data_IF_928553292464
#
_entry.id   IF_928553292464
#
_cell.length_a   1.000
_cell.length_b   1.000
_cell.length_c   1.000
_cell.angle_alpha   90.00
_cell.angle_beta   90.00
_cell.angle_gamma   90.00
#
_symmetry.space_group_name_H-M   'P 1'
#
loop_
_entity.id
_entity.type
_entity.pdbx_description
1 polymer ?
#
# COMPACT_ATOMS: atom_id res chain seq x y z
N UNK A 1 -9.48 -30.14 11.40
CA UNK A 1 -9.68 -28.14 12.56
C UNK A 1 -9.82 -27.52 11.75
N UNK A 2 -11.62 -26.92 11.68
CA UNK A 2 -11.34 -25.76 10.85
C UNK A 2 -11.25 -24.37 10.92
N UNK A 3 -9.92 -24.05 10.53
CA UNK A 3 -9.67 -22.98 10.30
C UNK A 3 -10.30 -21.41 9.90
N UNK A 4 -11.20 -21.53 10.62
CA UNK A 4 -12.39 -19.94 9.96
C UNK A 4 -11.56 -18.95 10.08
N UNK A 5 -11.36 -18.29 9.12
CA UNK A 5 -10.67 -17.15 9.01
C UNK A 5 -11.43 -16.24 9.86
N UNK A 6 -10.32 -15.39 11.22
CA UNK A 6 -10.64 -14.90 12.29
C UNK A 6 -11.80 -13.19 11.78
N UNK A 7 -12.62 -13.24 11.38
CA UNK A 7 -13.15 -12.29 11.51
C UNK A 7 -12.82 -10.90 11.85
N UNK A 8 -12.04 -10.36 12.85
CA UNK A 8 -11.58 -9.75 13.67
C UNK A 8 -10.21 -9.34 12.93
N UNK A 9 -9.61 -9.94 12.19
CA UNK A 9 -8.16 -9.51 11.48
C UNK A 9 -8.39 -9.26 9.92
N UNK A 10 -9.88 -9.40 9.11
CA UNK A 10 -10.39 -8.77 8.36
C UNK A 10 -11.28 -7.28 8.58
N UNK A 11 -11.21 -7.00 9.80
CA UNK A 11 -11.50 -5.54 10.19
C UNK A 11 -10.49 -4.88 10.37
N UNK A 12 -9.62 -5.45 10.58
CA UNK A 12 -8.38 -4.13 10.79
C UNK A 12 -7.63 -4.26 9.50
N UNK A 13 -7.71 -5.20 8.62
CA UNK A 13 -7.04 -4.68 7.13
C UNK A 13 -7.85 -3.64 6.67
N UNK A 14 -9.51 -4.03 6.71
CA UNK A 14 -10.67 -3.41 5.97
C UNK A 14 -9.94 -1.77 6.49
N UNK A 15 -10.18 -1.43 8.19
CA UNK A 15 -9.78 -0.08 8.29
C UNK A 15 -8.58 0.34 7.77
N UNK A 16 -7.22 -0.18 7.75
CA UNK A 16 -6.40 0.16 7.07
C UNK A 16 -6.28 0.49 5.80
N UNK A 17 -6.54 -0.40 4.91
CA UNK A 17 -6.89 -0.16 3.54
C UNK A 17 -7.90 1.26 3.46
N UNK A 18 -8.85 1.02 4.04
CA UNK A 18 -9.83 2.63 4.07
C UNK A 18 -8.91 3.68 4.85
N UNK A 19 -8.12 3.76 5.35
CA UNK A 19 -7.37 4.74 5.33
C UNK A 19 -6.40 5.19 4.72
N UNK A 20 -5.88 4.07 4.24
CA UNK A 20 -5.04 4.43 2.60
C UNK A 20 -5.49 4.65 1.34
N UNK A 21 -6.77 4.35 1.22
CA UNK A 21 -8.01 5.36 0.16
C UNK A 21 -8.34 6.67 0.70
N UNK A 22 -8.14 7.09 2.15
CA UNK A 22 -8.59 8.55 1.71
C UNK A 22 -7.48 9.40 2.26
N UNK A 23 -6.32 8.42 2.44
CA UNK A 23 -4.71 9.25 2.12
C UNK A 23 -4.60 9.52 0.57
N UNK A 24 -4.58 8.71 -0.46
CA UNK A 24 -4.91 8.86 -1.73
C UNK A 24 -4.97 9.58 -2.11
N UNK A 25 -6.65 9.54 -1.56
CA UNK A 25 -7.84 10.47 -2.30
C UNK A 25 -7.19 12.22 -1.66
N UNK A 26 -6.43 12.17 -0.21
CA UNK A 26 -6.22 13.70 0.03
C UNK A 26 -4.83 13.55 -0.87
N UNK A 27 -3.79 13.09 -1.02
CA UNK A 27 -2.59 13.19 -2.13
C UNK A 27 -3.27 12.78 -3.28
N UNK A 28 -3.72 12.66 -4.03
CA UNK A 28 -4.57 13.33 -5.25
C UNK A 28 -5.17 14.82 -5.36
N UNK A 29 -5.84 15.22 -4.76
CA UNK A 29 -6.11 16.49 -4.46
C UNK A 29 -5.57 17.69 -3.81
N UNK A 30 -4.32 17.16 -3.36
CA UNK A 30 -2.82 17.97 -3.02
C UNK A 30 -2.25 18.00 -4.89
N UNK A 31 -2.26 16.86 -5.63
CA UNK A 31 -1.60 17.38 -6.70
C UNK A 31 -2.27 17.99 -7.69
N UNK A 32 -3.64 17.67 -7.63
CA UNK A 32 -4.23 18.37 -8.70
C UNK A 32 -4.45 19.96 -8.28
N UNK A 33 -4.23 20.73 -7.18
CA UNK A 33 -4.34 21.47 -7.03
C UNK A 33 -2.87 22.30 -7.54
N UNK A 34 -2.84 23.91 -7.89
CA UNK A 34 -1.43 24.76 -8.08
C UNK A 34 -1.04 24.73 -6.50
N UNK A 35 0.17 24.45 -6.22
CA UNK A 35 1.17 24.86 -5.71
C UNK A 35 0.71 26.34 -4.79
N UNK A 36 0.45 26.09 -3.57
CA UNK A 36 0.34 26.69 -2.30
C UNK A 36 1.20 26.80 -1.29
N UNK A 37 1.70 28.06 0.00
CA UNK A 37 2.53 28.33 0.97
C UNK A 37 2.39 27.23 1.46
N UNK A 38 1.20 26.32 1.61
CA UNK A 38 0.56 24.90 2.37
C UNK A 38 1.01 24.26 2.13
N UNK A 39 1.14 23.72 0.37
CA UNK A 39 1.15 22.48 -0.58
C UNK A 39 2.42 21.58 -0.07
N UNK A 40 3.80 21.83 0.55
CA UNK A 40 4.73 21.88 1.03
C UNK A 40 3.93 20.77 2.41
N UNK A 41 3.72 21.46 3.20
CA UNK A 41 3.19 20.84 4.64
C UNK A 41 2.29 20.09 4.13
N UNK A 42 0.97 19.46 3.67
CA UNK A 42 -0.22 19.09 3.47
C UNK A 42 0.72 17.88 2.60
N UNK A 43 1.60 18.31 1.83
CA UNK A 43 2.36 17.03 1.10
C UNK A 43 3.12 16.17 2.07
N UNK A 44 4.00 16.68 2.76
CA UNK A 44 4.60 16.06 4.31
C UNK A 44 3.81 15.10 4.81
N UNK A 45 2.64 16.05 5.28
CA UNK A 45 1.74 15.00 6.04
C UNK A 45 1.13 14.07 5.96
N UNK A 46 0.45 13.94 4.43
CA UNK A 46 0.12 12.94 3.76
C UNK A 46 0.77 12.29 3.48
N UNK A 47 1.91 11.75 3.47
CA UNK A 47 3.58 11.11 2.60
C UNK A 47 3.64 10.52 3.92
N UNK A 48 3.75 11.31 5.22
CA UNK A 48 4.33 10.89 6.27
C UNK A 48 3.02 9.48 7.19
N UNK A 49 1.46 10.54 6.43
CA UNK A 49 0.84 9.30 7.14
C UNK A 49 0.51 8.53 6.88
N UNK A 50 0.97 8.35 4.82
CA UNK A 50 0.78 7.06 4.39
C UNK A 50 1.65 5.90 4.69
N UNK A 51 3.02 6.72 5.28
CA UNK A 51 4.91 5.60 5.28
C UNK A 51 3.98 5.21 6.75
N UNK A 52 3.13 5.89 7.76
CA UNK A 52 2.71 5.60 9.22
C UNK A 52 1.62 3.86 9.09
N UNK A 53 0.32 4.40 7.68
CA UNK A 53 -0.35 3.14 7.32
C UNK A 53 0.16 1.97 6.84
N UNK A 54 1.19 2.64 6.16
CA UNK A 54 1.39 1.18 4.90
C UNK A 54 2.05 0.55 6.28
N UNK A 55 1.93 -0.68 6.72
CA UNK A 55 2.87 -2.11 7.44
C UNK A 55 4.32 -1.78 6.89
N UNK A 56 5.10 -1.13 7.65
CA UNK A 56 6.66 -1.30 7.27
C UNK A 56 7.68 -1.89 7.48
N UNK A 57 6.70 -3.55 7.52
CA UNK A 57 7.67 -4.49 8.56
C UNK A 57 6.85 -6.32 7.74
N UNK A 58 7.83 -6.74 7.16
CA UNK A 58 6.81 -8.51 6.93
C UNK A 58 6.32 -9.02 8.37
N UNK A 59 6.20 -8.41 9.50
CA UNK A 59 6.08 -8.56 10.93
C UNK A 59 4.51 -7.85 11.30
N UNK A 60 4.63 -7.46 10.57
CA UNK A 60 2.94 -6.77 10.73
C UNK A 60 2.08 -7.18 10.28
N UNK A 61 0.68 -7.15 10.60
CA UNK A 61 -0.73 -8.06 10.37
C UNK A 61 -1.09 -7.95 8.77
N UNK A 62 -0.36 -7.23 7.62
CA UNK A 62 -0.27 -7.70 6.49
C UNK A 62 0.36 -9.05 5.88
N UNK A 63 1.24 -9.55 6.84
CA UNK A 63 1.36 -10.33 6.36
C UNK A 63 1.16 -12.03 7.25
N UNK A 64 0.15 -11.83 8.29
CA UNK A 64 -0.81 -12.99 8.46
C UNK A 64 -1.57 -13.65 8.06
N UNK A 65 -2.68 -12.74 7.27
CA UNK A 65 -3.23 -13.49 6.45
C UNK A 65 -2.85 -14.11 5.16
N UNK A 66 -1.29 -13.49 4.59
CA UNK A 66 -0.76 -13.83 3.24
C UNK A 66 0.17 -15.27 3.93
N UNK A 67 0.40 -15.60 5.34
CA UNK A 67 1.05 -16.24 6.00
C UNK A 67 0.09 -17.36 6.01
N UNK A 68 -1.47 -17.22 5.75
CA UNK A 68 -2.35 -18.46 6.32
C UNK A 68 -2.50 -18.80 4.87
N UNK A 69 -2.07 -18.11 3.94
CA UNK A 69 -2.28 -18.29 1.93
C UNK A 69 -1.45 -19.13 2.13
N UNK A 70 -0.07 -18.89 2.87
CA UNK A 70 1.04 -19.77 2.55
C UNK A 70 1.11 -21.25 3.34
N UNK A 71 0.53 -21.13 4.78
CA UNK A 71 0.27 -22.16 5.28
C UNK A 71 -0.58 -23.77 4.49
N UNK A 72 -1.65 -22.68 3.38
CA UNK A 72 -2.75 -23.61 3.03
C UNK A 72 -1.87 -23.86 1.50
N UNK A 73 -1.40 -23.17 0.79
CA UNK A 73 -0.69 -23.14 -0.38
C UNK A 73 0.61 -22.63 -0.65
N UNK A 74 1.64 -23.93 0.13
CA UNK A 74 3.06 -23.29 0.17
C UNK A 74 3.71 -23.44 -1.67
N UNK A 75 2.87 -23.61 -2.62
CA UNK A 75 3.34 -23.48 -3.69
C UNK A 75 2.84 -21.82 -4.13
N UNK A 76 2.56 -21.11 -3.32
CA UNK A 76 2.27 -19.58 -3.52
C UNK A 76 3.16 -18.95 -3.40
N UNK A 77 4.36 -19.13 -2.61
CA UNK A 77 6.08 -19.02 -1.76
C UNK A 77 6.23 -17.48 -2.80
N UNK A 78 6.53 -17.70 -3.93
CA UNK A 78 7.14 -16.77 -4.92
C UNK A 78 5.78 -15.61 -5.54
N UNK A 79 5.07 -15.85 -4.78
CA UNK A 79 3.88 -14.78 -5.68
C UNK A 79 3.71 -13.55 -4.29
N UNK A 80 3.53 -14.80 -3.03
CA UNK A 80 3.13 -13.57 -1.96
C UNK A 80 4.82 -13.26 -1.77
N UNK A 81 6.10 -13.92 -1.99
CA UNK A 81 7.31 -12.75 -1.85
C UNK A 81 7.57 -11.72 -2.95
N UNK A 82 6.87 -11.88 -4.15
CA UNK A 82 6.98 -10.60 -5.11
C UNK A 82 6.10 -9.87 -4.86
N UNK A 83 4.73 -10.07 -4.23
CA UNK A 83 4.19 -8.83 -3.11
C UNK A 83 4.87 -8.60 -2.48
N UNK A 84 5.55 -8.94 -1.36
CA UNK A 84 6.52 -8.08 -0.15
C UNK A 84 7.61 -7.86 -0.92
N UNK A 85 8.56 -8.36 -2.01
CA UNK A 85 9.47 -7.32 -2.67
C UNK A 85 8.55 -6.13 -3.02
N UNK A 86 7.74 -5.93 -3.79
CA UNK A 86 6.86 -4.72 -4.55
C UNK A 86 6.48 -3.72 -3.42
N UNK A 87 5.97 -4.37 -2.41
CA UNK A 87 5.53 -3.23 -1.41
C UNK A 87 6.58 -2.67 -0.44
N UNK A 88 7.90 -3.81 -0.52
CA UNK A 88 9.11 -2.71 0.04
C UNK A 88 9.33 -1.65 -1.39
N UNK A 89 9.67 -1.72 -2.15
CA UNK A 89 9.82 -1.03 -2.90
C UNK A 89 8.78 -0.09 -2.89
N UNK A 90 7.69 -0.05 -2.80
CA UNK A 90 6.50 1.10 -3.02
C UNK A 90 6.89 2.29 -1.71
N UNK A 91 7.52 1.32 -1.06
CA UNK A 91 7.54 2.35 0.69
C UNK A 91 8.82 3.15 0.63
N UNK A 92 10.02 2.58 -0.10
CA UNK A 92 11.43 3.10 -0.33
C UNK A 92 10.71 4.32 -1.28
N UNK A 93 10.01 4.06 -2.42
CA UNK A 93 9.73 5.29 -3.18
C UNK A 93 9.27 6.12 -2.46
N UNK A 94 7.89 5.73 -1.67
CA UNK A 94 7.19 6.87 -0.77
C UNK A 94 8.51 7.52 -0.18
N UNK A 95 9.27 6.96 1.07
CA UNK A 95 10.73 7.56 1.75
C UNK A 95 11.47 8.30 0.97
N UNK A 96 11.61 7.87 -0.27
CA UNK A 96 12.79 8.80 -1.06
C UNK A 96 11.91 10.59 -1.82
N UNK A 97 10.27 10.00 -1.94
CA UNK A 97 9.37 11.45 -2.42
C UNK A 97 9.66 12.45 -0.92
N UNK A 98 9.15 11.90 0.26
CA UNK A 98 9.37 12.69 1.07
C UNK A 98 10.56 13.13 1.94
N UNK A 99 12.15 12.58 1.56
CA UNK A 99 12.90 13.19 1.90
C UNK A 99 13.54 14.11 0.73
N UNK A 100 12.95 14.24 -0.11
CA UNK A 100 13.08 15.02 -1.57
C UNK A 100 12.09 16.58 -1.53
N UNK A 101 11.49 16.28 -0.93
CA UNK A 101 10.42 17.46 -0.27
C UNK A 101 10.73 18.32 1.01
N UNK A 102 11.70 17.66 1.83
CA UNK A 102 12.28 17.84 3.07
C UNK A 102 13.69 18.20 2.54
N UNK A 103 14.49 18.26 1.86
CA UNK A 103 16.01 18.68 1.64
C UNK A 103 16.03 19.78 0.76
N UNK A 104 14.92 19.91 -0.22
CA UNK A 104 14.83 21.18 -1.22
C UNK A 104 13.96 22.20 -0.29
N UNK A 105 14.63 23.51 -0.83
CA UNK A 105 13.60 25.06 -0.27
C UNK A 105 13.14 25.19 -1.39
N UNK A 106 13.13 24.98 -2.32
CA UNK A 106 12.23 25.71 -3.78
C UNK A 106 11.62 24.41 -4.24
N UNK A 107 9.90 24.10 -3.87
CA UNK A 107 9.05 23.05 -4.03
C UNK A 107 9.02 23.44 -5.53
N UNK A 108 8.73 24.26 -6.27
CA UNK A 108 8.21 24.80 -7.71
C UNK A 108 9.03 24.27 -9.14
N UNK A 109 10.50 24.50 -8.48
CA UNK A 109 11.09 23.82 -9.82
C UNK A 109 10.98 21.98 -9.87
N UNK A 110 10.96 21.06 -9.01
CA UNK A 110 10.07 20.06 -8.87
C UNK A 110 8.86 19.38 -9.08
N UNK A 111 8.48 20.68 -8.45
CA UNK A 111 6.40 20.07 -8.54
C UNK A 111 5.77 19.52 -9.24
N UNK A 112 6.06 19.81 -10.76
CA UNK A 112 5.65 19.14 -11.64
C UNK A 112 6.24 17.53 -11.77
N UNK A 113 7.63 17.72 -11.55
CA UNK A 113 7.99 15.81 -11.96
C UNK A 113 7.59 15.29 -10.47
N UNK A 114 7.55 15.70 -9.36
CA UNK A 114 7.29 15.36 -7.96
C UNK A 114 5.96 14.61 -8.35
N UNK A 115 5.18 15.72 -9.25
CA UNK A 115 3.70 15.20 -8.71
C UNK A 115 3.70 13.96 -10.53
N UNK A 116 4.02 14.24 -10.95
CA UNK A 116 4.11 12.98 -12.06
C UNK A 116 4.63 11.97 -11.12
N UNK A 117 5.89 11.94 -10.71
CA UNK A 117 6.32 10.55 -9.79
C UNK A 117 5.48 10.07 -8.68
N UNK A 118 4.24 10.86 -8.03
CA UNK A 118 3.64 10.99 -6.75
C UNK A 118 2.77 9.67 -7.93
N UNK A 119 1.68 10.48 -8.81
CA UNK A 119 0.74 10.02 -9.70
C UNK A 119 1.16 8.72 -9.98
N UNK A 120 2.65 8.53 -11.02
CA UNK A 120 3.00 6.76 -11.11
C UNK A 120 3.21 6.25 -9.90
N UNK A 121 3.35 6.47 -8.75
CA UNK A 121 3.66 5.88 -7.42
C UNK A 121 2.11 5.18 -7.10
N UNK A 122 1.08 6.40 -6.66
CA UNK A 122 -0.12 5.96 -6.62
C UNK A 122 -0.89 5.18 -7.72
N UNK A 123 -0.53 5.10 -8.56
CA UNK A 123 -0.90 3.90 -9.67
C UNK A 123 -0.18 2.62 -9.54
N UNK A 124 0.83 2.42 -9.21
CA UNK A 124 1.21 1.07 -8.80
C UNK A 124 0.93 0.98 -7.32
N UNK A 125 0.94 1.29 -6.66
CA UNK A 125 -0.02 1.16 -5.17
C UNK A 125 -1.22 0.50 -5.62
N UNK A 126 -2.25 1.18 -6.39
CA UNK A 126 -3.02 0.89 -6.62
C UNK A 126 -3.39 -0.86 -7.56
N UNK A 127 -2.21 -0.40 -8.22
CA UNK A 127 -2.19 -1.94 -9.11
C UNK A 127 -1.35 -3.08 -8.39
N UNK A 128 -1.08 -3.03 -7.18
CA UNK A 128 -0.36 -3.48 -6.07
C UNK A 128 -1.59 -4.34 -5.23
N UNK A 129 -2.33 -2.97 -4.85
CA UNK A 129 -3.41 -3.69 -3.67
C UNK A 129 -4.60 -4.56 -4.65
N UNK A 130 -4.39 -4.34 -5.67
CA UNK A 130 -5.35 -5.16 -6.88
C UNK A 130 -4.95 -6.72 -7.13
N UNK A 131 -3.68 -7.01 -7.07
CA UNK A 131 -2.79 -8.03 -7.33
C UNK A 131 -3.23 -8.84 -6.10
N UNK A 132 -2.99 -8.76 -4.63
CA UNK A 132 -3.25 -9.01 -3.50
C UNK A 132 -4.30 -9.62 -3.33
N UNK A 133 -5.41 -8.55 -3.68
CA UNK A 133 -6.86 -8.97 -3.09
C UNK A 133 -6.89 -9.90 -4.19
N UNK A 134 -6.72 -9.98 -5.59
CA UNK A 134 -6.51 -11.27 -6.58
C UNK A 134 -5.56 -12.43 -6.14
N UNK A 135 -4.80 -12.81 -5.67
CA UNK A 135 -4.54 -13.75 -4.95
C UNK A 135 -5.33 -14.26 -3.55
N UNK A 136 -5.45 -13.32 -3.04
CA UNK A 136 -6.57 -13.56 -1.64
C UNK A 136 -7.83 -14.16 -2.14
N UNK A 137 -8.44 -13.44 -2.62
CA UNK A 137 -10.09 -14.32 -3.81
C UNK A 137 -9.99 -15.86 -4.67
N UNK A 138 -8.35 -15.61 -4.67
CA UNK A 138 -8.12 -17.26 -5.69
C UNK A 138 -7.81 -17.91 -4.72
N UNK A 139 -7.28 -17.77 -3.30
CA UNK A 139 -7.06 -18.78 -2.12
C UNK A 139 -8.69 -19.16 -1.70
N UNK A 140 -9.05 -17.67 -1.20
CA UNK A 140 -10.78 -18.91 -1.15
C UNK A 140 -11.61 -19.45 -1.88
N UNK A 141 -11.37 -18.94 -3.00
CA UNK A 141 -12.22 -19.78 -4.63
C UNK A 141 -11.27 -21.59 -4.67
N UNK A 142 -10.52 -21.41 -3.86
CA UNK A 142 -9.68 -22.89 -4.56
C UNK A 142 -9.73 -23.45 -3.31
N UNK A 143 -9.72 -22.68 -2.23
CA UNK A 143 -10.27 -23.35 -0.73
C UNK A 143 -11.59 -24.43 -0.92
N UNK A 144 -12.64 -23.41 -1.58
CA UNK A 144 -14.14 -23.58 -1.78
C UNK A 144 -14.35 -25.16 -3.17
N UNK A 145 -13.72 -25.24 -3.58
CA UNK A 145 -12.96 -26.10 -4.96
C UNK A 145 -12.71 -27.49 -4.69
N UNK A 146 -11.90 -27.76 -3.06
CA UNK A 146 -11.67 -28.96 -2.62
C UNK A 146 -12.52 -30.10 -1.92
N UNK A 147 -13.86 -29.61 -1.85
CA UNK A 147 -14.60 -29.65 -1.07
C UNK A 147 -15.70 -30.94 -2.06
N UNK A 148 -15.73 -31.43 -3.06
CA UNK A 148 -16.51 -32.39 -3.91
C UNK A 148 -15.70 -33.85 -3.98
#
# INVERSE_FOLDING_TARGET
MSHSFDHSTNRSNRENMALEYILLGDLRDLLEEPPNRDTRRWLLAVLNALLDTLPSDMNDDGSEYLGEVLEEFPNWSRQVDALHEQREELFDELYLFRNQIQQRRDLDEIAERLRQELRQWMTMLTAHQRHETRIIQMAYTMEVGAGD
#
